data_IF_549666193390
#
_entry.id   IF_549666193390
#
_cell.length_a   1.000
_cell.length_b   1.000
_cell.length_c   1.000
_cell.angle_alpha   90.00
_cell.angle_beta   90.00
_cell.angle_gamma   90.00
#
_symmetry.space_group_name_H-M   'P 1'
#
loop_
_entity.id
_entity.type
_entity.pdbx_description
1 polymer ?
#
# COMPACT_ATOMS: atom_id res chain seq x y z
N UNK A 1 -16.82 -23.63 -24.08
CA UNK A 1 -17.12 -22.38 -23.35
C UNK A 1 -15.51 -21.88 -22.59
N UNK A 2 -14.69 -20.70 -23.79
CA UNK A 2 -13.40 -20.33 -22.90
C UNK A 2 -13.26 -19.60 -21.72
N UNK A 3 -13.04 -20.60 -20.83
CA UNK A 3 -12.56 -19.20 -19.62
C UNK A 3 -11.92 -17.91 -19.77
N UNK A 4 -12.51 -16.92 -19.60
CA UNK A 4 -11.84 -15.51 -19.65
C UNK A 4 -10.82 -15.45 -18.75
N UNK A 5 -9.31 -15.69 -18.83
CA UNK A 5 -8.46 -15.20 -17.59
C UNK A 5 -7.78 -13.75 -17.83
N UNK A 6 -8.59 -13.77 -16.37
CA UNK A 6 -8.41 -12.15 -15.62
C UNK A 6 -6.88 -12.44 -15.68
N UNK A 7 -6.54 -10.50 -15.97
CA UNK A 7 -4.90 -10.61 -15.86
C UNK A 7 -4.79 -9.37 -15.06
N UNK A 8 -4.27 -9.30 -13.81
CA UNK A 8 -4.07 -8.31 -12.96
C UNK A 8 -2.28 -8.02 -12.71
N UNK A 9 -1.65 -6.35 -12.93
CA UNK A 9 -1.00 -5.97 -12.38
C UNK A 9 -0.74 -5.43 -10.86
N UNK A 10 0.29 -6.19 -10.48
CA UNK A 10 0.48 -5.88 -9.04
C UNK A 10 1.63 -5.30 -8.79
N UNK A 11 1.18 -4.34 -7.28
CA UNK A 11 2.67 -3.73 -7.09
C UNK A 11 2.29 -3.92 -5.74
N UNK A 12 3.56 -4.36 -4.75
CA UNK A 12 3.13 -4.09 -3.07
C UNK A 12 4.02 -2.94 -2.46
N UNK A 13 3.76 -2.69 -1.71
CA UNK A 13 5.26 -2.03 -0.89
C UNK A 13 5.66 -2.63 0.33
N UNK A 14 5.36 -3.86 0.79
CA UNK A 14 5.52 -4.73 1.37
C UNK A 14 5.85 -6.14 0.27
N UNK A 15 6.78 -6.71 0.61
CA UNK A 15 6.73 -7.96 -0.54
C UNK A 15 6.38 -8.97 0.13
N UNK A 16 6.23 -9.15 1.33
CA UNK A 16 5.36 -10.72 1.96
C UNK A 16 4.07 -10.02 1.60
N UNK A 17 3.19 -8.43 1.98
CA UNK A 17 2.01 -8.64 1.58
C UNK A 17 1.65 -9.04 0.44
N UNK A 18 2.59 -8.20 -0.92
CA UNK A 18 2.28 -8.47 -1.84
C UNK A 18 2.28 -9.77 -2.44
N UNK A 19 3.18 -10.79 -2.23
CA UNK A 19 3.17 -12.39 -2.25
C UNK A 19 1.72 -12.83 -1.82
N UNK A 20 1.29 -12.15 -0.65
CA UNK A 20 0.06 -13.06 0.18
C UNK A 20 -1.04 -12.27 -1.15
N UNK A 21 -1.42 -11.58 -1.34
CA UNK A 21 -2.06 -10.67 -2.61
C UNK A 21 -1.98 -11.53 -3.99
N UNK A 22 -0.54 -12.05 -4.25
CA UNK A 22 -0.68 -12.90 -5.43
C UNK A 22 -1.17 -14.20 -5.16
N UNK A 23 -0.73 -14.48 -4.26
CA UNK A 23 -1.19 -15.86 -3.68
C UNK A 23 -2.68 -15.87 -3.54
N UNK A 24 -3.40 -15.56 -2.89
CA UNK A 24 -4.86 -14.81 -2.91
C UNK A 24 -5.40 -14.89 -4.54
N UNK A 25 -5.14 -14.43 -5.04
CA UNK A 25 -5.46 -13.99 -6.59
C UNK A 25 -5.18 -14.80 -7.54
N UNK A 26 -4.13 -15.49 -7.55
CA UNK A 26 -4.23 -17.27 -7.96
C UNK A 26 -4.88 -17.77 -7.41
N UNK A 27 -4.95 -17.98 -6.24
CA UNK A 27 -6.14 -18.84 -5.69
C UNK A 27 -7.78 -18.61 -6.48
N UNK A 28 -8.20 -17.48 -6.67
CA UNK A 28 -9.04 -16.87 -7.75
C UNK A 28 -9.05 -17.18 -8.71
N UNK A 29 -7.95 -18.11 -9.25
CA UNK A 29 -8.03 -18.31 -10.70
C UNK A 29 -7.14 -17.05 -11.45
N UNK A 30 -7.23 -15.89 -11.12
CA UNK A 30 -6.22 -14.38 -11.53
C UNK A 30 -4.89 -14.83 -12.21
N UNK A 31 -4.45 -14.41 -12.97
CA UNK A 31 -2.94 -14.47 -13.68
C UNK A 31 -2.57 -13.13 -13.06
N UNK A 32 -1.02 -12.61 -12.02
CA UNK A 32 -0.79 -12.02 -11.91
C UNK A 32 0.22 -12.01 -12.12
N UNK A 33 0.62 -10.54 -12.53
CA UNK A 33 1.85 -9.79 -13.23
C UNK A 33 2.25 -9.18 -11.88
N UNK A 34 3.10 -9.96 -10.78
CA UNK A 34 3.50 -9.41 -9.79
C UNK A 34 5.18 -8.65 -9.94
N UNK A 35 4.86 -7.15 -10.15
CA UNK A 35 6.09 -6.24 -9.91
C UNK A 35 6.96 -6.15 -8.62
N UNK A 36 8.23 -6.52 -8.28
CA UNK A 36 8.66 -6.85 -7.37
C UNK A 36 9.67 -5.63 -6.94
N UNK A 37 9.64 -5.85 -5.79
CA UNK A 37 10.17 -4.17 -4.32
C UNK A 37 11.96 -3.53 -5.18
N UNK A 38 12.37 -4.41 -5.91
CA UNK A 38 13.99 -4.10 -6.50
C UNK A 38 13.67 -3.10 -7.70
N UNK A 39 12.44 -3.29 -8.63
CA UNK A 39 11.71 -2.57 -9.43
C UNK A 39 11.00 -1.36 -9.35
N UNK A 40 11.43 -0.49 -7.89
CA UNK A 40 11.11 0.22 -7.09
C UNK A 40 12.39 1.44 -7.45
N UNK A 41 13.36 0.75 -7.37
CA UNK A 41 14.64 2.23 -7.25
C UNK A 41 15.16 2.60 -9.10
N UNK A 42 14.50 4.28 -9.50
CA UNK A 42 14.51 4.62 -10.38
C UNK A 42 12.79 4.30 -10.78
N UNK A 43 12.57 5.46 -11.96
CA UNK A 43 10.68 5.67 -11.98
C UNK A 43 9.67 4.86 -12.86
N UNK A 44 9.66 3.79 -12.59
CA UNK A 44 9.24 2.48 -12.78
C UNK A 44 7.60 2.68 -13.78
N UNK A 45 6.73 2.54 -12.54
CA UNK A 45 5.79 2.00 -12.70
C UNK A 45 4.66 3.22 -13.92
N UNK A 46 4.73 4.90 -13.67
CA UNK A 46 4.26 5.51 -14.43
C UNK A 46 4.86 5.14 -15.66
N UNK A 47 5.98 5.31 -15.78
CA UNK A 47 6.68 5.27 -17.23
C UNK A 47 6.78 4.13 -17.58
N UNK A 48 6.41 2.73 -17.11
CA UNK A 48 6.34 1.69 -17.65
C UNK A 48 4.94 1.31 -18.79
N UNK A 49 4.25 2.14 -17.75
CA UNK A 49 2.68 2.22 -18.22
C UNK A 49 2.34 3.49 -19.80
N UNK A 50 3.21 4.41 -19.26
CA UNK A 50 3.07 5.00 -20.49
C UNK A 50 4.51 4.58 -21.55
N UNK A 51 5.15 3.97 -21.63
CA UNK A 51 5.77 3.13 -22.69
C UNK A 51 4.99 1.89 -23.13
N UNK A 52 4.50 1.16 -21.89
CA UNK A 52 3.42 0.09 -22.81
C UNK A 52 2.37 1.01 -23.75
N UNK A 53 1.45 1.97 -23.35
CA UNK A 53 0.77 2.44 -23.95
C UNK A 53 1.29 3.37 -25.00
N UNK A 54 2.67 3.54 -25.21
CA UNK A 54 2.91 4.29 -26.62
C UNK A 54 3.52 3.09 -27.41
N UNK A 55 3.70 2.11 -27.25
CA UNK A 55 4.13 0.89 -28.14
C UNK A 55 2.35 -0.07 -28.25
N UNK A 56 1.70 0.29 -27.61
CA UNK A 56 0.40 0.09 -28.09
C UNK A 56 0.12 -1.66 -27.70
N UNK A 57 0.77 -1.83 -26.38
CA UNK A 57 0.58 -3.25 -25.76
C UNK A 57 -1.06 -3.45 -25.22
N UNK A 58 -1.28 -4.37 -24.95
CA UNK A 58 -2.59 -4.78 -24.53
C UNK A 58 -2.43 -4.75 -22.88
N UNK A 59 -3.02 -3.80 -22.23
CA UNK A 59 -3.32 -3.55 -20.55
C UNK A 59 -3.93 -4.60 -19.70
N UNK A 60 -3.22 -4.78 -18.62
CA UNK A 60 -4.30 -5.82 -17.63
C UNK A 60 -5.88 -5.31 -17.32
N UNK A 61 -6.49 -5.89 -17.05
CA UNK A 61 -7.81 -5.67 -16.80
C UNK A 61 -7.83 -4.56 -15.37
N UNK A 62 -6.91 -4.92 -14.72
CA UNK A 62 -6.95 -4.65 -13.36
C UNK A 62 -5.21 -4.39 -13.03
N UNK A 63 -4.93 -3.03 -12.36
CA UNK A 63 -3.65 -2.50 -11.64
C UNK A 63 -4.29 -2.19 -10.20
N UNK A 64 -3.36 -3.73 -9.35
CA UNK A 64 -3.64 -3.18 -7.96
C UNK A 64 -2.15 -2.64 -7.32
N UNK A 65 -2.13 -1.91 -6.28
CA UNK A 65 -1.22 -0.93 -6.22
C UNK A 65 -1.14 -0.64 -4.74
N UNK A 66 -0.28 -0.75 -3.86
CA UNK A 66 -0.43 0.13 -2.65
C UNK A 66 -0.24 1.25 -2.49
N UNK A 67 -1.10 2.45 -1.92
CA UNK A 67 -0.73 3.92 -1.80
C UNK A 67 0.84 4.56 -0.96
N UNK A 68 1.06 3.82 -0.63
CA UNK A 68 2.53 4.04 -0.01
C UNK A 68 3.72 3.60 -1.00
N UNK A 69 3.37 3.36 -2.00
CA UNK A 69 4.67 3.24 -3.07
C UNK A 69 4.58 4.57 -3.75
N UNK A 70 6.46 4.22 -3.44
CA UNK A 70 6.99 6.09 -3.45
C UNK A 70 7.85 6.23 -4.81
N UNK A 71 7.98 7.39 -5.08
CA UNK A 71 8.65 7.36 -6.08
C UNK A 71 10.57 7.18 -5.26
N UNK A 72 11.56 6.76 -6.36
CA UNK A 72 12.71 6.90 -5.78
C UNK A 72 13.29 7.97 -5.03
N UNK A 73 14.34 8.12 -4.41
CA UNK A 73 15.04 9.34 -3.98
C UNK A 73 15.52 9.98 -5.54
N UNK A 74 15.36 11.72 -5.44
CA UNK A 74 15.49 12.27 -4.19
C UNK A 74 13.76 13.16 -4.11
N UNK A 75 12.70 12.01 -4.60
CA UNK A 75 11.52 13.11 -4.67
C UNK A 75 10.79 12.10 -3.37
N UNK A 76 11.16 11.25 -3.17
CA UNK A 76 9.82 10.37 -1.98
C UNK A 76 8.22 10.65 -2.04
N UNK A 77 7.98 11.10 -2.87
CA UNK A 77 6.94 11.33 -3.63
C UNK A 77 5.81 10.24 -3.52
N UNK A 78 4.84 9.97 -3.44
CA UNK A 78 3.34 8.96 -3.33
C UNK A 78 3.37 8.94 -4.98
N UNK A 79 3.08 8.09 -5.55
CA UNK A 79 2.57 7.81 -7.42
C UNK A 79 1.85 7.30 -7.37
N UNK A 80 0.61 6.60 -6.51
CA UNK A 80 -0.19 6.10 -6.40
C UNK A 80 -1.41 7.55 -7.22
N UNK A 81 -1.55 8.52 -6.94
CA UNK A 81 -2.59 9.52 -7.37
C UNK A 81 -2.20 10.03 -8.76
N UNK A 82 -1.05 10.07 -9.42
CA UNK A 82 -0.24 10.58 -10.69
C UNK A 82 -0.84 9.30 -11.63
N UNK A 83 -0.10 7.82 -11.21
CA UNK A 83 -0.65 6.56 -11.93
C UNK A 83 -1.94 6.58 -11.99
N UNK A 84 -2.99 6.69 -11.12
CA UNK A 84 -4.77 7.23 -11.12
C UNK A 84 -5.43 7.87 -11.92
N UNK A 85 -4.25 9.00 -12.04
CA UNK A 85 -4.76 10.24 -12.92
C UNK A 85 -4.56 10.12 -14.35
N UNK A 86 -3.36 9.04 -14.85
CA UNK A 86 -2.98 9.19 -15.90
C UNK A 86 -3.59 7.87 -16.57
N UNK A 87 -3.93 7.33 -15.88
CA UNK A 87 -4.39 5.67 -16.76
C UNK A 87 -5.81 6.16 -16.48
N UNK A 88 -6.97 7.17 -16.26
CA UNK A 88 -7.95 7.50 -16.02
C UNK A 88 -8.19 8.39 -17.93
N UNK A 89 -6.91 8.62 -18.26
CA UNK A 89 -6.48 9.56 -19.19
C UNK A 89 -6.73 8.39 -20.55
N UNK A 90 -5.90 7.63 -20.20
CA UNK A 90 -5.03 7.34 -21.45
C UNK A 90 -5.83 5.34 -21.62
N UNK A 91 -6.48 5.04 -20.56
CA UNK A 91 -5.97 3.48 -20.60
C UNK A 91 -7.78 3.24 -19.29
N UNK A 92 -8.69 4.18 -19.75
CA UNK A 92 -10.22 4.44 -19.14
C UNK A 92 -10.82 2.85 -18.57
N UNK A 93 -10.21 1.89 -19.55
CA UNK A 93 -10.71 0.40 -19.18
C UNK A 93 -10.17 -0.15 -18.19
N UNK A 94 -8.83 0.22 -17.65
CA UNK A 94 -7.87 -0.61 -16.79
C UNK A 94 -8.44 -0.26 -15.21
N UNK A 95 -9.63 -1.23 -14.87
CA UNK A 95 -9.91 -0.87 -13.06
C UNK A 95 -8.39 -0.66 -12.38
N UNK A 96 -8.39 0.17 -11.54
CA UNK A 96 -7.28 0.73 -10.66
C UNK A 96 -7.58 -0.05 -9.13
N UNK A 97 -7.04 -0.50 -8.28
CA UNK A 97 -7.48 -0.61 -6.74
C UNK A 97 -6.52 -0.51 -5.99
N UNK A 98 -6.65 0.35 -5.04
CA UNK A 98 -5.47 1.03 -4.27
C UNK A 98 -5.83 0.56 -3.07
N UNK A 99 -4.54 -0.30 -2.52
CA UNK A 99 -4.38 -0.99 -1.27
C UNK A 99 -3.23 0.08 -0.20
N UNK A 100 -4.45 0.18 1.08
CA UNK A 100 -3.37 0.20 2.51
C UNK A 100 -3.03 -0.56 2.92
N UNK A 101 -1.77 -0.31 3.09
CA UNK A 101 -0.77 -1.42 4.24
C UNK A 101 -1.01 -1.36 5.16
N UNK A 102 -1.03 -0.52 5.81
CA UNK A 102 -1.51 0.05 7.36
C UNK A 102 -2.67 0.19 7.98
N UNK A 103 -4.10 0.40 7.08
CA UNK A 103 -4.99 0.65 7.82
C UNK A 103 -6.04 -0.55 7.95
N UNK A 104 -6.55 -0.93 8.58
CA UNK A 104 -7.69 -1.95 9.09
C UNK A 104 -9.14 -1.64 8.44
N UNK A 105 -9.58 0.20 8.78
CA UNK A 105 -10.47 0.56 8.00
C UNK A 105 -10.14 2.04 7.23
N UNK A 106 -10.58 1.52 6.17
CA UNK A 106 -10.77 2.86 4.83
C UNK A 106 -11.91 4.41 5.23
N UNK A 107 -11.55 5.46 5.81
CA UNK A 107 -11.99 6.26 6.14
C UNK A 107 -12.75 6.83 4.77
N UNK A 108 -14.13 7.62 4.88
CA UNK A 108 -15.00 7.82 3.80
C UNK A 108 -13.56 9.25 3.22
N UNK A 109 -13.19 9.77 3.80
CA UNK A 109 -12.36 10.85 3.25
C UNK A 109 -11.14 10.08 2.07
N UNK A 110 -10.44 9.61 3.05
CA UNK A 110 -9.08 8.77 1.63
C UNK A 110 -10.25 8.23 0.39
N UNK A 111 -11.14 7.26 0.61
CA UNK A 111 -12.16 6.23 -0.14
C UNK A 111 -12.46 7.82 -1.25
N UNK A 112 -13.11 8.48 -0.67
CA UNK A 112 -13.12 9.68 -1.68
C UNK A 112 -12.25 10.52 -2.57
N UNK A 113 -11.22 10.26 -1.75
CA UNK A 113 -9.65 11.21 -2.06
C UNK A 113 -9.97 10.08 -3.61
N UNK A 114 -9.21 8.81 -3.45
CA UNK A 114 -8.71 7.78 -4.25
C UNK A 114 -9.55 7.68 -5.64
N UNK A 115 -10.78 7.97 -5.19
CA UNK A 115 -12.11 7.48 -6.30
C UNK A 115 -11.87 9.41 -6.75
N UNK A 116 -11.43 10.09 -6.47
CA UNK A 116 -11.77 11.02 -7.47
C UNK A 116 -9.83 11.27 -7.76
N UNK A 117 -9.39 10.83 -7.87
CA UNK A 117 -7.89 10.45 -8.43
C UNK A 117 -8.25 9.56 -9.57
N UNK A 118 -9.55 8.66 -9.82
CA UNK A 118 -9.93 8.08 -11.04
C UNK A 118 -9.34 6.16 -10.00
N UNK A 119 -9.21 6.10 -9.35
CA UNK A 119 -9.35 4.91 -8.71
C UNK A 119 -10.49 4.47 -8.80
N UNK A 120 -11.05 2.98 -8.86
CA UNK A 120 -11.90 2.08 -9.05
C UNK A 120 -12.35 1.98 -7.44
N UNK A 121 -11.09 1.68 -6.35
CA UNK A 121 -11.68 1.36 -5.04
C UNK A 121 -10.57 1.41 -4.41
N UNK A 122 -10.58 1.46 -2.84
CA UNK A 122 -9.67 1.73 -2.29
C UNK A 122 -9.80 0.17 -1.04
N UNK A 123 -8.45 -0.23 -0.63
CA UNK A 123 -8.86 -0.91 0.30
C UNK A 123 -8.05 -1.36 1.54
N UNK A 124 -8.23 -1.78 2.03
CA UNK A 124 -8.03 -1.55 4.07
C UNK A 124 -6.64 -2.76 3.67
N UNK A 125 -5.56 -2.60 4.72
CA UNK A 125 -5.06 -3.81 4.85
C UNK A 125 -5.68 -5.25 4.90
N UNK A 126 -5.07 -6.36 4.28
CA UNK A 126 -5.52 -7.54 4.73
C UNK A 126 -5.59 -8.48 6.17
N UNK A 127 -6.03 -8.53 6.83
CA UNK A 127 -6.34 -9.55 7.87
C UNK A 127 -7.66 -10.69 8.16
N UNK A 128 -7.39 -11.70 8.83
CA UNK A 128 -8.18 -12.59 8.83
C UNK A 128 -9.69 -12.24 9.08
N UNK A 129 -9.87 -10.78 9.48
CA UNK A 129 -11.26 -10.60 9.40
C UNK A 129 -12.10 -10.05 8.37
N UNK A 130 -11.19 -9.57 7.82
CA UNK A 130 -11.81 -8.84 6.29
C UNK A 130 -11.34 -9.49 5.16
N UNK A 131 -10.27 -10.65 4.82
CA UNK A 131 -10.09 -11.31 4.24
C UNK A 131 -11.02 -11.93 3.20
N UNK A 132 -11.96 -12.34 3.56
CA UNK A 132 -13.32 -12.88 2.55
C UNK A 132 -13.87 -11.65 2.10
N UNK A 133 -14.12 -10.97 2.75
CA UNK A 133 -15.20 -9.44 2.35
C UNK A 133 -14.17 -9.08 1.01
N UNK A 134 -13.04 -8.41 1.16
CA UNK A 134 -11.90 -7.62 0.80
C UNK A 134 -11.48 -8.70 -0.90
N UNK A 135 -11.85 -9.69 -0.29
CA UNK A 135 -11.42 -10.44 -1.67
C UNK A 135 -12.97 -11.05 -2.58
N UNK A 136 -13.81 -10.80 -1.80
CA UNK A 136 -15.35 -10.53 -2.44
C UNK A 136 -15.31 -9.48 -3.45
N UNK A 137 -14.85 -8.50 -3.20
CA UNK A 137 -15.31 -7.35 -3.61
C UNK A 137 -14.26 -6.87 -4.79
N UNK A 138 -13.17 -7.55 -4.51
CA UNK A 138 -12.24 -7.31 -5.72
C UNK A 138 -12.51 -8.34 -6.70
N UNK A 139 -12.98 -9.39 -6.42
CA UNK A 139 -13.24 -10.60 -7.35
C UNK A 139 -14.40 -10.26 -8.20
N UNK A 140 -15.49 -9.75 -7.49
CA UNK A 140 -16.30 -8.68 -8.19
C UNK A 140 -16.34 -7.96 -9.43
N UNK A 141 -15.14 -6.90 -8.83
CA UNK A 141 -14.73 -6.09 -9.74
C UNK A 141 -14.00 -6.75 -11.29
N UNK A 142 -13.73 -7.42 -10.94
CA UNK A 142 -13.25 -9.02 -12.02
C UNK A 142 -14.34 -9.56 -12.66
N UNK A 143 -15.59 -9.31 -12.29
CA UNK A 143 -16.63 -10.06 -12.53
C UNK A 143 -16.39 -11.78 -12.63
N UNK A 144 -15.66 -11.58 -11.36
CA UNK A 144 -15.65 -13.37 -11.29
C UNK A 144 -16.13 -13.71 -10.00
N UNK A 145 -16.90 -15.17 -10.21
CA UNK A 145 -17.17 -15.96 -8.58
C UNK A 145 -15.89 -15.94 -7.73
N UNK A 146 -15.83 -15.77 -6.28
CA UNK A 146 -15.28 -15.89 -5.50
C UNK A 146 -15.38 -17.89 -5.36
N UNK A 147 -14.04 -18.20 -5.00
CA UNK A 147 -13.82 -19.33 -4.43
C UNK A 147 -13.57 -19.54 -2.77
N UNK A 148 -14.02 -19.75 -1.89
CA UNK A 148 -14.24 -19.31 -0.52
C UNK A 148 -13.17 -20.57 0.08
N UNK A 149 -13.03 -21.63 -0.63
CA UNK A 149 -12.43 -22.61 0.20
C UNK A 149 -10.52 -22.55 0.22
N UNK A 150 -10.02 -21.86 -0.92
CA UNK A 150 -8.92 -21.55 -0.62
C UNK A 150 -8.35 -20.58 0.65
N UNK A 151 -9.23 -19.70 0.55
CA UNK A 151 -9.34 -18.29 1.44
C UNK A 151 -9.51 -18.60 2.73
N UNK A 152 -10.37 -19.85 3.16
CA UNK A 152 -10.57 -20.49 4.71
C UNK A 152 -8.60 -20.99 5.12
N UNK A 153 -8.01 -21.38 4.27
CA UNK A 153 -6.87 -22.18 4.67
C UNK A 153 -6.14 -20.83 4.46
N UNK A 154 -6.14 -19.92 3.98
CA UNK A 154 -5.12 -18.80 3.86
C UNK A 154 -5.41 -17.63 5.18
N UNK A 155 -6.75 -17.75 5.48
CA UNK A 155 -7.24 -17.43 7.04
C UNK A 155 -6.19 -17.70 8.63
N UNK A 156 -6.26 -18.94 8.24
CA UNK A 156 -5.83 -20.09 9.62
C UNK A 156 -4.12 -19.67 9.30
N UNK A 157 -3.67 -19.70 7.93
CA UNK A 157 -2.27 -19.28 8.15
C UNK A 157 -1.72 -17.87 8.43
N UNK A 158 -2.45 -17.11 8.27
CA UNK A 158 -2.41 -15.43 8.72
C UNK A 158 -2.69 -15.35 10.50
N UNK A 159 -3.65 -16.63 11.03
CA UNK A 159 -3.51 -16.11 12.54
C UNK A 159 -2.34 -17.10 13.14
N UNK A 160 -1.78 -18.07 12.86
CA UNK A 160 -0.35 -18.58 12.92
C UNK A 160 0.81 -17.52 13.31
N UNK A 161 0.28 -15.92 12.51
CA UNK A 161 1.46 -15.29 12.00
C UNK A 161 1.31 -14.51 13.52
N UNK A 162 0.24 -14.15 13.25
CA UNK A 162 -0.45 -13.29 14.80
C UNK A 162 0.10 -13.56 16.17
N UNK A 163 0.17 -14.84 16.35
CA UNK A 163 0.62 -15.39 17.70
C UNK A 163 1.72 -15.42 17.88
N UNK A 164 2.82 -15.54 17.14
CA UNK A 164 4.03 -15.35 17.01
C UNK A 164 4.93 -14.05 17.55
N UNK A 165 4.30 -13.11 17.09
CA UNK A 165 4.97 -11.69 17.61
C UNK A 165 4.36 -11.24 18.60
N UNK A 166 3.59 -11.91 19.75
CA UNK A 166 3.24 -11.90 20.78
C UNK A 166 4.14 -12.36 21.71
N UNK A 167 4.62 -13.11 22.27
CA UNK A 167 5.67 -14.11 22.61
C UNK A 167 7.20 -13.71 22.91
N UNK A 168 7.88 -12.14 22.37
CA UNK A 168 8.72 -11.83 22.61
C UNK A 168 8.52 -10.96 23.92
N UNK A 169 7.83 -10.21 24.37
CA UNK A 169 7.70 -8.98 25.18
C UNK A 169 7.37 -9.88 26.61
N UNK A 170 7.34 -10.65 27.42
CA UNK A 170 7.17 -11.45 28.42
C UNK A 170 8.55 -12.21 29.42
N UNK A 171 9.54 -11.75 28.95
CA UNK A 171 10.69 -13.06 29.21
C UNK A 171 11.69 -12.06 30.13
N UNK A 172 12.13 -11.02 30.58
CA UNK A 172 13.38 -10.74 31.01
C UNK A 172 12.77 -10.45 32.52
N UNK A 173 13.48 -11.21 33.36
CA UNK A 173 13.33 -10.83 34.90
C UNK A 173 14.32 -9.83 35.53
N UNK A 174 13.71 -8.74 36.17
CA UNK A 174 14.36 -7.60 36.64
C UNK A 174 16.47 -8.10 37.08
N UNK A 175 17.36 -7.47 36.67
CA UNK A 175 18.78 -7.15 37.02
C UNK A 175 18.72 -5.83 37.51
N UNK A 176 18.73 -5.45 38.47
CA UNK A 176 19.04 -3.92 39.14
C UNK A 176 20.83 -4.35 38.64
N UNK A 177 21.11 -3.47 38.13
CA UNK A 177 22.39 -2.89 37.73
C UNK A 177 22.33 -1.26 37.79
N UNK A 178 22.79 -1.09 38.63
CA UNK A 178 23.39 0.94 38.90
C UNK A 178 24.28 0.71 37.83
N UNK A 179 24.59 1.73 36.31
CA UNK A 179 25.80 2.41 35.85
C UNK A 179 25.55 3.39 35.30
N UNK A 180 25.76 4.59 36.91
CA UNK A 180 26.41 5.76 36.67
C UNK A 180 26.71 5.80 35.35
N UNK A 181 26.10 7.07 33.80
CA UNK A 181 26.84 7.31 32.80
C UNK A 181 26.49 9.07 32.48
N UNK A 182 26.90 9.83 33.05
CA UNK A 182 27.27 11.16 32.73
C UNK A 182 26.55 11.93 31.81
N UNK A 183 25.70 12.86 32.09
CA UNK A 183 24.63 13.81 31.54
C UNK A 183 25.56 14.12 30.64
N UNK A 184 25.00 13.78 29.10
CA UNK A 184 25.36 14.87 27.76
C UNK A 184 24.47 16.37 27.95
N UNK A 185 24.70 17.58 27.22
CA UNK A 185 24.04 18.40 27.71
C UNK A 185 22.95 18.93 26.69
N UNK A 186 21.62 18.77 27.16
CA UNK A 186 20.36 18.95 26.52
C UNK A 186 20.90 20.15 25.99
N UNK A 187 20.58 20.12 24.19
CA UNK A 187 20.37 21.11 23.31
C UNK A 187 19.08 21.88 23.94
N UNK A 188 19.39 23.17 24.65
CA UNK A 188 18.01 23.82 25.06
C UNK A 188 17.12 24.60 23.99
N UNK A 189 16.36 24.26 23.45
CA UNK A 189 15.51 25.18 22.34
C UNK A 189 15.52 26.31 22.65
N UNK A 190 15.97 27.79 21.77
CA UNK A 190 15.60 28.98 22.19
C UNK A 190 14.58 29.67 22.22
N UNK A 191 14.16 29.90 23.44
CA UNK A 191 12.71 29.85 24.19
C UNK A 191 11.59 31.25 23.33
N UNK A 192 12.27 31.12 22.29
CA UNK A 192 11.26 32.47 21.23
C UNK A 192 11.38 32.27 20.17
N UNK A 193 10.43 30.54 19.93
CA UNK A 193 10.02 30.29 18.46
C UNK A 193 8.87 30.45 17.86
N UNK A 194 8.24 31.08 17.06
CA UNK A 194 7.05 31.28 16.46
C UNK A 194 6.67 30.46 15.43
N UNK A 195 5.66 30.02 16.09
CA UNK A 195 4.79 28.68 15.24
C UNK A 195 3.70 29.67 14.73
N UNK A 196 3.33 28.33 13.22
CA UNK A 196 2.44 29.19 12.40
C UNK A 196 1.64 27.83 11.82
N UNK A 197 0.00 27.63 12.16
CA UNK A 197 -0.63 26.64 11.54
C UNK A 197 -0.26 26.62 10.23
N UNK A 198 -0.46 25.64 8.75
CA UNK A 198 -0.45 25.80 7.49
C UNK A 198 -1.03 24.77 7.38
N UNK A 199 -2.46 24.15 6.72
CA UNK A 199 -3.35 23.33 6.62
C UNK A 199 -3.21 22.67 7.63
N UNK A 200 -3.16 22.56 9.23
CA UNK A 200 -3.53 21.67 10.38
C UNK A 200 -2.17 21.34 10.46
N UNK A 201 -0.97 21.71 9.75
CA UNK A 201 0.56 21.15 10.40
C UNK A 201 1.40 22.21 10.71
N UNK A 202 1.86 22.45 12.37
CA UNK A 202 2.63 23.19 12.73
C UNK A 202 3.77 23.26 11.95
N UNK A 203 4.22 24.68 11.40
CA UNK A 203 5.85 24.70 10.84
C UNK A 203 6.05 26.31 11.35
N UNK A 204 7.40 25.73 11.60
CA UNK A 204 8.34 26.97 12.31
C UNK A 204 8.19 27.93 11.21
N UNK A 205 8.22 29.54 11.80
CA UNK A 205 8.31 30.24 11.10
C UNK A 205 9.81 30.46 11.00
N UNK A 206 10.23 30.83 10.25
CA UNK A 206 11.92 31.31 9.59
C UNK A 206 12.26 32.83 9.15
N UNK A 207 12.47 33.43 10.26
CA UNK A 207 12.33 35.06 10.46
C UNK A 207 13.32 35.68 8.73
N UNK A 208 12.22 35.96 7.51
CA UNK A 208 12.98 36.45 6.88
C UNK A 208 14.21 37.21 6.67
N UNK A 209 15.42 37.11 6.17
CA UNK A 209 16.58 37.88 6.53
C UNK A 209 15.70 39.14 5.12
N UNK A 210 16.10 40.52 5.57
CA UNK A 210 15.85 41.31 4.76
C UNK A 210 17.81 41.83 4.67
#
# INVERSE_FOLDING_TARGET
MVQHIANVLLTHVNHSDGRLWQAILESQGVVVDYLPHWMRTAPILLDALKARYARGEVFPEMLIMDVGVRLPEPRKLLQAGDVCIWCQRHVPEMKIILLHSSATQISELEKRWALRRGATDLMPQLNRHNLLSVVLRLTSLLGRSLSPEPLHYIAELLTSQESEEVTVLQNTPPQEQVAELESAPVKALPEDTEFVIYRGVRVLKKKSAV
#
